data_IF_564777425481
#
_entry.id   IF_564777425481
#
_cell.length_a   1.000
_cell.length_b   1.000
_cell.length_c   1.000
_cell.angle_alpha   90.00
_cell.angle_beta   90.00
_cell.angle_gamma   90.00
#
_symmetry.space_group_name_H-M   'P 1'
#
loop_
_entity.id
_entity.type
_entity.pdbx_description
1 polymer ?
#
# COMPACT_ATOMS: atom_id res chain seq x y z
N UNK A 1 3.51 -5.00 26.97
CA UNK A 1 4.55 -5.09 25.54
C UNK A 1 5.34 -3.12 26.20
N UNK A 2 6.76 -3.28 27.23
CA UNK A 2 7.26 -2.02 27.42
C UNK A 2 7.62 -1.17 26.25
N UNK A 3 7.03 -0.38 25.70
CA UNK A 3 7.06 0.29 24.80
C UNK A 3 8.49 1.63 25.34
N UNK A 4 9.94 1.54 24.93
CA UNK A 4 11.09 2.00 25.73
C UNK A 4 10.33 3.54 24.99
N UNK A 5 10.44 4.44 25.82
CA UNK A 5 9.89 5.99 25.89
C UNK A 5 10.34 7.01 24.95
N UNK A 6 11.33 6.15 23.84
CA UNK A 6 11.63 7.14 22.85
C UNK A 6 10.49 7.46 22.03
N UNK A 7 10.25 8.70 21.54
CA UNK A 7 9.09 9.22 21.06
C UNK A 7 9.39 8.61 19.55
N UNK A 8 8.45 7.88 18.98
CA UNK A 8 8.05 7.13 17.96
C UNK A 8 7.25 8.26 17.37
N UNK A 9 7.59 8.93 16.21
CA UNK A 9 6.82 9.50 15.21
C UNK A 9 5.93 8.41 14.06
N UNK A 10 6.23 7.47 13.83
CA UNK A 10 5.83 6.55 13.03
C UNK A 10 5.93 5.17 13.65
N UNK A 11 4.79 4.13 13.41
CA UNK A 11 4.98 2.71 13.92
C UNK A 11 4.43 1.61 12.80
N UNK A 12 5.00 1.13 11.83
CA UNK A 12 4.79 0.82 10.88
C UNK A 12 4.46 -1.14 11.09
N UNK A 13 3.42 -1.50 11.14
CA UNK A 13 2.82 -3.02 11.41
C UNK A 13 2.74 -4.13 10.07
N UNK A 14 2.84 -5.03 9.76
CA UNK A 14 2.91 -5.72 8.64
C UNK A 14 2.04 -6.88 9.34
N UNK A 15 1.34 -7.44 8.51
CA UNK A 15 0.77 -8.65 8.84
C UNK A 15 0.59 -9.26 7.32
N UNK A 16 1.18 -10.66 7.49
CA UNK A 16 1.77 -11.29 6.06
C UNK A 16 0.55 -12.63 5.76
N UNK A 17 0.69 -13.14 4.64
CA UNK A 17 -0.13 -13.99 4.31
C UNK A 17 -1.24 -13.30 3.29
N UNK A 18 -2.13 -13.59 2.79
CA UNK A 18 -3.31 -13.11 1.70
C UNK A 18 -4.49 -12.93 2.71
N UNK A 19 -5.03 -11.80 2.54
CA UNK A 19 -6.94 -12.28 3.06
C UNK A 19 -7.78 -12.87 3.11
N UNK A 20 -7.86 -13.56 3.91
CA UNK A 20 -8.75 -14.89 4.18
C UNK A 20 -8.13 -15.36 4.32
N UNK A 21 -7.05 -15.78 4.80
CA UNK A 21 -5.89 -17.21 5.16
C UNK A 21 -6.31 -16.99 6.82
N UNK A 22 -6.52 -18.31 7.66
CA UNK A 22 -6.96 -18.76 8.93
C UNK A 22 -5.90 -17.57 9.89
N UNK A 23 -4.78 -17.99 9.64
CA UNK A 23 -3.51 -17.35 10.15
C UNK A 23 -3.56 -15.99 10.80
N UNK A 24 -4.05 -15.30 9.10
CA UNK A 24 -3.81 -13.97 9.81
C UNK A 24 -5.46 -13.57 10.35
N UNK A 25 -6.40 -13.80 10.44
CA UNK A 25 -7.02 -13.76 11.00
C UNK A 25 -7.37 -12.86 12.21
N UNK A 26 -6.93 -13.52 13.09
CA UNK A 26 -7.13 -12.85 14.61
C UNK A 26 -6.35 -11.49 14.43
N UNK A 27 -5.11 -11.04 13.95
CA UNK A 27 -4.28 -10.28 13.68
C UNK A 27 -5.42 -9.13 12.84
N UNK A 28 -6.02 -9.58 11.96
CA UNK A 28 -7.07 -8.20 11.30
C UNK A 28 -7.79 -8.03 11.80
N UNK A 29 -8.22 -8.83 12.78
CA UNK A 29 -9.25 -8.39 13.74
C UNK A 29 -8.78 -7.30 15.19
N UNK A 30 -7.65 -7.69 15.84
CA UNK A 30 -7.33 -6.93 16.37
C UNK A 30 -6.95 -5.61 15.79
N UNK A 31 -6.22 -5.60 14.54
CA UNK A 31 -6.03 -4.20 13.63
C UNK A 31 -7.09 -3.26 13.53
N UNK A 32 -8.37 -3.88 13.35
CA UNK A 32 -9.54 -3.44 12.81
C UNK A 32 -10.63 -3.35 14.58
N UNK A 33 -10.21 -3.75 15.57
CA UNK A 33 -10.59 -2.77 16.59
C UNK A 33 -9.67 -2.04 17.10
N UNK A 34 -8.36 -1.79 17.04
CA UNK A 34 -7.38 -1.15 17.16
C UNK A 34 -7.45 0.45 16.58
N UNK A 35 -8.56 0.36 15.28
CA UNK A 35 -8.73 1.76 13.93
C UNK A 35 -10.27 2.37 14.96
N UNK A 36 -10.71 1.29 15.60
CA UNK A 36 -11.80 1.83 16.26
C UNK A 36 -11.94 3.17 17.80
N UNK A 37 -10.72 2.44 18.23
CA UNK A 37 -10.03 2.73 19.63
C UNK A 37 -9.74 4.21 18.99
N UNK A 38 -8.64 4.57 17.63
CA UNK A 38 -7.61 5.66 17.83
C UNK A 38 -8.89 6.51 16.53
N UNK A 39 -8.39 7.72 16.61
CA UNK A 39 -9.09 8.65 15.52
C UNK A 39 -8.45 8.36 14.61
N UNK A 40 -9.21 8.39 13.10
CA UNK A 40 -8.76 8.44 11.59
C UNK A 40 -7.80 8.46 11.61
N UNK A 41 -6.67 10.20 12.09
CA UNK A 41 -5.94 11.09 11.23
C UNK A 41 -3.93 10.05 11.99
N UNK A 42 -4.36 8.88 13.23
CA UNK A 42 -3.52 8.01 13.66
C UNK A 42 -3.89 6.68 13.22
N UNK A 43 -4.38 6.62 12.09
CA UNK A 43 -4.09 4.97 11.52
C UNK A 43 -4.34 5.29 10.44
N UNK A 44 -3.58 4.25 9.42
CA UNK A 44 -4.11 4.37 8.22
C UNK A 44 -3.77 2.66 7.51
N UNK A 45 -4.55 2.16 6.89
CA UNK A 45 -4.60 0.69 6.24
C UNK A 45 -4.22 0.60 4.58
N UNK A 46 -2.89 -0.04 4.67
CA UNK A 46 -2.54 0.14 3.40
C UNK A 46 -2.35 -1.14 3.04
N UNK A 47 -2.99 -1.69 1.96
CA UNK A 47 -3.41 -2.94 1.25
C UNK A 47 -2.27 -3.11 0.35
N UNK A 48 -1.35 -4.13 -0.04
CA UNK A 48 -1.07 -4.63 -0.59
C UNK A 48 -1.34 -5.85 -2.13
N UNK A 49 -1.50 -5.43 -3.10
CA UNK A 49 -2.28 -6.20 -4.00
C UNK A 49 -1.43 -6.51 -5.20
N UNK A 50 -1.44 -7.87 -6.10
CA UNK A 50 -1.43 -8.10 -7.41
C UNK A 50 -2.49 -7.81 -8.48
N UNK A 51 -1.79 -6.98 -9.85
CA UNK A 51 -2.55 -6.67 -10.62
C UNK A 51 -1.39 -7.85 -11.74
N UNK A 52 -1.82 -8.70 -11.76
CA UNK A 52 -1.23 -9.22 -12.73
C UNK A 52 -1.73 -9.03 -14.57
N UNK A 53 -0.45 -9.86 -15.11
CA UNK A 53 -0.63 -8.90 -16.62
C UNK A 53 -0.85 -10.00 -17.43
N UNK A 54 -1.90 -10.07 -17.91
CA UNK A 54 -2.12 -11.40 -18.99
C UNK A 54 -1.08 -11.22 -20.28
N UNK A 55 -0.26 -12.17 -20.61
CA UNK A 55 0.22 -12.18 -21.90
C UNK A 55 -0.45 -12.88 -22.70
N UNK A 56 -1.39 -13.46 -23.02
CA UNK A 56 -1.95 -13.84 -23.98
C UNK A 56 -2.89 -13.07 -24.30
N UNK A 57 -3.44 -11.81 -23.69
CA UNK A 57 -5.09 -10.95 -24.04
C UNK A 57 -4.37 -9.71 -24.05
N UNK A 58 -3.03 -9.58 -23.46
CA UNK A 58 -1.89 -7.78 -23.42
C UNK A 58 -3.12 -7.11 -22.79
N UNK A 59 -3.38 -7.46 -21.06
CA UNK A 59 -3.93 -6.56 -20.52
C UNK A 59 -3.68 -6.96 -19.47
N UNK A 60 -3.85 -5.70 -18.28
CA UNK A 60 -3.68 -6.33 -16.84
C UNK A 60 -5.32 -6.58 -16.04
N UNK A 61 -5.05 -7.77 -15.63
CA UNK A 61 -6.47 -7.91 -14.65
C UNK A 61 -6.87 -7.26 -13.07
N UNK A 62 -7.40 -6.58 -13.19
CA UNK A 62 -7.83 -5.80 -11.98
C UNK A 62 -8.65 -6.64 -10.85
N UNK A 63 -9.17 -7.52 -11.63
CA UNK A 63 -10.71 -8.51 -10.78
C UNK A 63 -9.99 -9.00 -9.71
N UNK A 64 -8.09 -9.41 -9.17
CA UNK A 64 -7.77 -9.86 -8.67
C UNK A 64 -7.54 -9.06 -7.02
N UNK A 65 -7.14 -8.12 -7.07
CA UNK A 65 -7.33 -6.56 -6.52
C UNK A 65 -8.88 -6.30 -6.30
N UNK A 66 -9.76 -6.21 -6.68
CA UNK A 66 -10.93 -5.86 -6.33
C UNK A 66 -11.50 -7.31 -5.82
N UNK A 67 -11.47 -8.62 -5.59
CA UNK A 67 -11.62 -9.38 -4.65
C UNK A 67 -10.70 -9.07 -3.45
N UNK A 68 -9.83 -8.97 -3.48
CA UNK A 68 -8.45 -9.15 -2.35
C UNK A 68 -8.85 -7.93 -1.24
N UNK A 69 -9.75 -6.75 -1.77
CA UNK A 69 -10.49 -5.65 -1.27
C UNK A 69 -11.65 -5.83 -0.72
N UNK A 70 -12.51 -6.62 -1.29
CA UNK A 70 -14.08 -7.55 -1.33
C UNK A 70 -13.58 -7.80 -0.08
N UNK A 71 -12.41 -9.07 0.24
CA UNK A 71 -12.48 -9.92 1.44
C UNK A 71 -12.00 -9.28 2.52
N UNK A 72 -10.95 -8.09 2.61
CA UNK A 72 -10.43 -7.15 3.47
C UNK A 72 -12.03 -6.25 4.20
N UNK A 73 -12.58 -6.23 3.03
CA UNK A 73 -13.84 -5.40 3.43
C UNK A 73 -15.00 -6.03 4.32
N UNK A 74 -15.15 -7.26 4.17
CA UNK A 74 -15.55 -8.72 4.87
C UNK A 74 -15.68 -8.43 5.97
N UNK A 75 -13.97 -8.22 6.52
CA UNK A 75 -14.01 -8.61 7.90
C UNK A 75 -14.15 -6.76 8.68
N UNK A 76 -14.57 -6.15 7.86
CA UNK A 76 -14.46 -4.57 7.89
C UNK A 76 -13.31 -3.92 8.32
N UNK A 77 -12.44 -3.76 7.43
CA UNK A 77 -11.24 -2.90 7.66
C UNK A 77 -11.64 -2.42 5.32
N UNK A 78 -11.56 -1.43 5.64
CA UNK A 78 -11.69 -0.35 4.19
C UNK A 78 -10.34 0.12 4.02
N UNK A 79 -9.14 -0.17 3.24
CA UNK A 79 -8.17 0.45 3.27
C UNK A 79 -7.91 2.14 2.34
N UNK A 80 -7.50 2.61 3.50
CA UNK A 80 -7.04 3.91 2.86
C UNK A 80 -6.40 4.11 1.52
N UNK A 81 -5.08 3.31 1.35
CA UNK A 81 -4.83 3.40 -0.10
C UNK A 81 -4.10 1.19 -0.39
N UNK A 82 -4.14 2.03 -1.53
CA UNK A 82 -3.83 0.71 -2.41
C UNK A 82 -1.95 0.55 -2.71
N UNK A 83 -1.36 -0.72 -2.63
CA UNK A 83 0.25 -0.19 -3.51
C UNK A 83 0.00 -1.72 -4.15
N UNK A 84 -0.13 -1.65 -5.43
CA UNK A 84 -0.68 -2.67 -6.83
C UNK A 84 0.87 -2.86 -7.15
N UNK A 85 1.46 -4.17 -6.89
CA UNK A 85 2.47 -4.86 -7.60
C UNK A 85 2.06 -5.10 -9.35
N UNK A 86 2.92 -4.43 -10.09
CA UNK A 86 2.35 -4.52 -11.63
C UNK A 86 3.60 -5.09 -12.31
N UNK A 87 3.29 -5.95 -13.22
CA UNK A 87 4.74 -5.84 -14.37
C UNK A 87 4.44 -4.74 -15.86
N UNK A 88 3.22 -4.30 -15.30
CA UNK A 88 3.43 -3.25 -16.69
C UNK A 88 2.39 -2.03 -15.76
N UNK A 89 2.68 -0.98 -16.48
CA UNK A 89 1.93 0.53 -16.26
C UNK A 89 0.49 0.08 -16.13
N UNK A 90 -0.07 0.56 -14.87
CA UNK A 90 -1.84 0.77 -14.51
C UNK A 90 -2.18 1.57 -15.36
N UNK A 91 -3.12 1.66 -16.28
CA UNK A 91 -3.84 2.84 -16.61
C UNK A 91 -4.37 3.64 -15.97
N UNK A 92 -4.94 4.63 -16.56
CA UNK A 92 -5.76 5.56 -15.80
C UNK A 92 -7.35 4.90 -15.61
N UNK A 93 -7.67 4.56 -16.71
CA UNK A 93 -9.11 3.89 -16.92
C UNK A 93 -8.93 3.04 -15.57
N UNK A 94 -7.77 1.94 -15.53
CA UNK A 94 -8.08 0.90 -14.48
C UNK A 94 -7.80 1.31 -13.39
N UNK A 95 -7.01 2.34 -13.11
CA UNK A 95 -6.86 2.83 -11.90
C UNK A 95 -8.22 3.71 -11.51
N UNK A 96 -9.00 4.13 -11.96
CA UNK A 96 -10.46 4.38 -11.99
C UNK A 96 -11.11 3.74 -11.55
N UNK A 97 -11.02 1.97 -12.50
CA UNK A 97 -11.89 1.05 -12.12
C UNK A 97 -11.92 0.44 -10.87
N UNK A 98 -10.35 0.35 -10.42
CA UNK A 98 -10.11 0.09 -8.97
C UNK A 98 -10.29 1.04 -8.59
N UNK A 99 -10.99 1.99 -8.62
CA UNK A 99 -10.82 2.69 -7.15
C UNK A 99 -12.66 3.18 -6.85
N UNK A 100 -13.60 2.60 -8.21
CA UNK A 100 -14.77 2.73 -8.22
C UNK A 100 -15.10 1.04 -7.24
N UNK A 101 -14.35 0.10 -7.81
CA UNK A 101 -14.79 -1.00 -7.24
C UNK A 101 -14.26 -1.28 -5.57
N UNK A 102 -13.22 -0.66 -5.20
CA UNK A 102 -12.72 -0.72 -4.18
C UNK A 102 -12.78 0.61 -3.35
N UNK A 103 -13.62 1.09 -3.38
CA UNK A 103 -14.21 2.52 -2.70
C UNK A 103 -13.28 3.06 -1.85
N UNK A 104 -12.41 3.61 -2.96
CA UNK A 104 -11.23 4.08 -2.78
C UNK A 104 -11.01 5.33 -3.66
N UNK A 105 -10.30 6.24 -3.30
CA UNK A 105 -10.02 7.46 -4.80
C UNK A 105 -8.68 7.23 -5.24
N UNK A 106 -8.78 7.54 -6.72
CA UNK A 106 -7.84 6.90 -7.85
C UNK A 106 -6.49 7.28 -7.24
N UNK A 107 -6.32 8.58 -6.64
CA UNK A 107 -4.97 8.54 -6.34
C UNK A 107 -4.39 8.15 -4.88
N UNK A 108 -5.30 7.37 -4.23
CA UNK A 108 -4.01 6.55 -3.83
C UNK A 108 -4.50 5.30 -3.74
N UNK A 109 -4.09 5.07 -5.27
CA UNK A 109 -3.73 3.78 -5.58
C UNK A 109 -2.46 4.20 -6.30
N UNK A 110 -1.90 3.04 -5.53
CA UNK A 110 0.34 3.35 -5.98
C UNK A 110 0.39 2.16 -6.80
N UNK A 111 1.01 2.48 -7.84
CA UNK A 111 1.72 1.26 -8.86
C UNK A 111 2.78 0.86 -8.18
N UNK A 112 2.85 -0.47 -7.61
CA UNK A 112 4.09 -0.64 -7.50
C UNK A 112 4.77 -1.53 -8.78
N UNK A 113 5.58 -0.92 -10.10
CA UNK A 113 6.16 -1.41 -10.98
C UNK A 113 7.16 -3.05 -10.71
N UNK A 114 7.41 -3.89 -10.81
CA UNK A 114 8.10 -5.08 -10.76
C UNK A 114 9.65 -4.27 -11.28
N UNK A 115 10.80 -4.08 -10.28
CA UNK A 115 11.87 -3.92 -11.04
C UNK A 115 13.07 -4.75 -10.82
N UNK A 116 13.53 -4.80 -11.35
CA UNK A 116 15.45 -5.79 -11.48
C UNK A 116 16.23 -5.61 -10.02
N UNK A 117 16.01 -4.86 -9.50
CA UNK A 117 17.14 -4.44 -8.60
C UNK A 117 15.83 -3.87 -7.30
N UNK A 118 15.72 -4.88 -6.69
CA UNK A 118 14.73 -4.13 -5.15
C UNK A 118 15.04 -2.83 -4.83
N UNK A 119 16.41 -2.98 -4.59
CA UNK A 119 16.88 -0.84 -4.45
C UNK A 119 16.69 -0.15 -4.89
N UNK A 120 15.75 -0.24 -5.94
CA UNK A 120 14.76 0.51 -6.62
C UNK A 120 13.52 1.05 -6.35
N UNK A 121 12.79 -0.06 -5.47
CA UNK A 121 11.69 -0.17 -5.08
C UNK A 121 11.41 1.61 -4.51
N UNK A 122 12.16 1.93 -3.40
CA UNK A 122 11.83 2.86 -2.78
C UNK A 122 11.75 4.25 -3.94
N UNK A 123 12.37 4.11 -4.88
CA UNK A 123 11.96 5.52 -5.79
C UNK A 123 11.41 5.59 -6.64
N UNK A 124 10.60 3.82 -6.98
CA UNK A 124 9.72 3.50 -7.89
C UNK A 124 8.66 4.38 -6.82
N UNK A 125 8.22 4.13 -5.53
CA UNK A 125 7.03 4.07 -4.66
C UNK A 125 7.15 5.74 -4.56
N UNK A 126 8.16 6.41 -4.44
CA UNK A 126 8.55 7.89 -4.01
C UNK A 126 7.94 8.71 -5.46
N UNK A 127 8.24 8.43 -6.93
CA UNK A 127 7.49 8.87 -7.96
C UNK A 127 6.65 8.53 -8.30
N UNK A 128 5.80 8.01 -7.79
CA UNK A 128 4.24 7.52 -7.70
C UNK A 128 3.73 8.15 -5.73
N UNK A 129 4.59 8.95 -5.20
CA UNK A 129 4.14 9.79 -4.28
C UNK A 129 3.84 9.10 -2.98
N UNK A 130 4.13 7.85 -3.14
CA UNK A 130 3.48 6.63 -1.59
C UNK A 130 3.81 8.19 -0.35
N UNK A 131 4.70 8.10 -0.13
CA UNK A 131 5.25 9.63 1.18
C UNK A 131 4.19 10.38 1.28
N UNK A 132 3.71 11.24 0.27
CA UNK A 132 2.87 12.23 0.12
C UNK A 132 1.50 11.59 0.43
N UNK A 133 1.35 10.34 0.18
CA UNK A 133 -0.43 10.10 0.36
C UNK A 133 0.17 9.52 1.70
N UNK A 134 0.30 8.53 2.21
CA UNK A 134 0.88 8.45 3.59
C UNK A 134 0.26 9.69 4.34
N UNK A 135 1.48 10.65 4.47
CA UNK A 135 1.49 11.66 5.08
C UNK A 135 0.04 12.66 5.18
N UNK A 136 -0.77 12.73 3.70
CA UNK A 136 -2.20 13.23 3.58
C UNK A 136 -3.30 12.54 4.33
N UNK A 137 -3.41 11.04 4.06
CA UNK A 137 -4.17 10.26 4.72
C UNK A 137 -3.84 10.32 6.48
N UNK A 138 -2.96 10.64 6.94
CA UNK A 138 -2.63 11.01 8.64
C UNK A 138 -2.67 12.78 8.98
N UNK A 139 -3.23 13.18 7.67
CA UNK A 139 -3.03 14.95 7.99
C UNK A 139 -1.92 15.38 8.21
N UNK A 140 -0.95 15.18 7.76
CA UNK A 140 0.32 15.79 8.54
C UNK A 140 0.97 16.38 7.31
N UNK A 141 0.60 17.97 8.35
CA UNK A 141 0.38 19.16 6.48
C UNK A 141 1.79 19.30 6.85
N UNK A 142 3.25 19.33 7.38
CA UNK A 142 4.48 19.65 7.93
C UNK A 142 5.11 18.92 7.84
N UNK A 143 6.15 18.77 6.86
CA UNK A 143 6.79 17.14 6.55
C UNK A 143 8.26 17.86 5.81
N UNK A 144 8.95 17.18 5.89
CA UNK A 144 10.14 16.84 5.23
C UNK A 144 10.31 16.12 4.11
N UNK A 145 10.65 16.58 2.89
CA UNK A 145 10.58 15.47 1.77
C UNK A 145 11.62 14.59 2.04
N UNK A 146 11.18 12.84 2.16
CA UNK A 146 12.04 12.07 1.92
C UNK A 146 13.62 12.33 0.90
N UNK A 147 14.60 12.14 1.58
CA UNK A 147 15.88 12.12 0.79
C UNK A 147 16.24 10.83 0.69
N UNK A 148 16.26 10.56 -0.60
CA UNK A 148 16.94 9.21 -1.22
C UNK A 148 17.69 9.27 -2.49
N UNK A 149 18.92 10.17 -1.75
CA UNK A 149 20.56 10.20 -2.40
C UNK A 149 21.42 8.64 -2.07
N UNK A 150 20.96 7.97 -0.79
CA UNK A 150 21.48 6.31 -0.86
C UNK A 150 20.70 5.22 -1.48
N UNK A 151 19.31 5.16 -1.26
CA UNK A 151 19.02 4.39 -2.37
C UNK A 151 19.09 4.67 -3.56
N UNK A 152 19.40 5.94 -4.48
CA UNK A 152 19.93 6.22 -5.92
C UNK A 152 21.63 5.75 -6.06
N UNK A 153 22.37 5.80 -4.72
CA UNK A 153 23.70 5.09 -4.43
C UNK A 153 24.17 3.49 -4.86
N UNK A 154 23.20 3.04 -4.22
CA UNK A 154 22.89 1.85 -3.82
C UNK A 154 22.42 1.21 -5.28
N UNK A 155 21.28 1.34 -5.84
CA UNK A 155 20.44 1.13 -6.92
C UNK A 155 21.72 1.28 -7.67
N UNK A 156 22.78 2.09 -8.24
CA UNK A 156 23.63 2.52 -9.01
C UNK A 156 24.26 1.08 -9.25
N UNK A 157 24.94 1.32 -7.70
CA UNK A 157 26.44 0.38 -7.67
C UNK A 157 25.90 -1.44 -7.98
N UNK A 158 24.72 -2.01 -8.30
CA UNK A 158 24.22 -3.28 -8.65
C UNK A 158 23.66 -3.12 -10.25
N UNK A 159 24.08 -1.89 -10.70
CA UNK A 159 23.79 -2.54 -12.33
C UNK A 159 25.22 -2.78 -13.03
#
# INVERSE_FOLDING_TARGET
MYFNTKKIDFLIVEVGGTVGDIESLPFLEAIRQLRNEMSKNQTIFIHLTLVPYLKAADELKTKPTQHSVKELRGIGIQPDLLICRCEKKITDTDKEKMALFCNISARNIIQALDVTNIYELPLVLNKENLDERVLYNLNIKKYKKANLKKWREISNLQK
#
